data_IF_690930856902
#
_entry.id   IF_690930856902
#
_cell.length_a   1.000
_cell.length_b   1.000
_cell.length_c   1.000
_cell.angle_alpha   90.00
_cell.angle_beta   90.00
_cell.angle_gamma   90.00
#
_symmetry.space_group_name_H-M   'P 1'
#
loop_
_entity.id
_entity.type
_entity.pdbx_description
1 polymer ?
#
# COMPACT_ATOMS: atom_id res chain seq x y z
N UNK A 1 -77.76 2.84 15.20
CA UNK A 1 -77.00 3.69 14.52
C UNK A 1 -75.78 3.13 14.12
N UNK A 2 -75.35 4.12 12.96
CA UNK A 2 -74.71 3.69 11.97
C UNK A 2 -74.65 3.12 10.34
N UNK A 3 -75.18 3.57 9.31
CA UNK A 3 -74.48 3.16 7.91
C UNK A 3 -73.64 2.43 7.85
N UNK A 4 -74.84 2.20 6.60
CA UNK A 4 -74.65 0.98 5.44
C UNK A 4 -74.03 1.76 4.36
N UNK A 5 -73.40 0.55 3.24
CA UNK A 5 -73.90 0.41 2.04
C UNK A 5 -72.40 -0.75 1.32
N UNK A 6 -72.95 -2.22 1.80
CA UNK A 6 -72.96 -2.95 0.36
C UNK A 6 -73.99 -3.10 -0.10
N UNK A 7 -73.91 -3.40 -1.84
CA UNK A 7 -74.89 -3.87 -2.39
C UNK A 7 -74.28 -4.08 -4.17
N UNK A 8 -73.93 -5.25 -4.24
CA UNK A 8 -75.07 -6.22 -4.98
C UNK A 8 -75.10 -6.08 -6.30
N UNK A 9 -75.50 -7.37 -7.12
CA UNK A 9 -75.08 -7.32 -8.33
C UNK A 9 -76.12 -7.22 -8.60
N UNK A 10 -76.47 -6.86 -10.36
CA UNK A 10 -77.83 -7.10 -10.92
C UNK A 10 -77.09 -7.95 -12.57
N UNK A 11 -77.74 -8.36 -12.88
CA UNK A 11 -77.99 -9.40 -14.12
C UNK A 11 -78.74 -8.26 -15.38
N UNK A 12 -77.69 -8.01 -16.31
CA UNK A 12 -78.50 -8.30 -17.75
C UNK A 12 -77.59 -8.64 -19.04
N UNK A 13 -77.93 -9.48 -19.64
CA UNK A 13 -77.26 -10.36 -20.94
C UNK A 13 -78.32 -8.99 -21.97
N UNK A 14 -77.27 -8.41 -22.58
CA UNK A 14 -77.54 -8.05 -24.17
C UNK A 14 -76.04 -7.63 -25.13
N UNK A 15 -76.09 -8.01 -25.86
CA UNK A 15 -75.47 -8.40 -27.31
C UNK A 15 -75.53 -6.96 -27.84
N UNK A 16 -74.18 -6.08 -28.31
CA UNK A 16 -74.08 -5.84 -29.83
C UNK A 16 -72.83 -5.24 -29.47
N UNK A 17 -71.84 -6.01 -30.62
CA UNK A 17 -71.20 -5.52 -31.74
C UNK A 17 -69.83 -4.37 -31.88
N UNK A 18 -68.47 -4.86 -31.55
CA UNK A 18 -67.42 -3.91 -32.44
C UNK A 18 -68.09 -2.36 -33.09
N UNK A 19 -67.29 -1.52 -32.32
CA UNK A 19 -66.83 -0.06 -32.34
C UNK A 19 -65.63 0.35 -32.19
N UNK A 20 -64.69 -0.34 -32.51
CA UNK A 20 -63.12 0.17 -32.59
C UNK A 20 -63.37 1.48 -33.72
N UNK A 21 -63.20 2.35 -33.01
CA UNK A 21 -62.86 3.62 -33.48
C UNK A 21 -61.33 3.74 -34.12
N UNK A 22 -61.34 3.78 -35.49
CA UNK A 22 -60.19 4.07 -36.24
C UNK A 22 -59.69 5.64 -36.20
N UNK A 23 -58.98 5.61 -34.86
CA UNK A 23 -58.85 7.10 -35.16
C UNK A 23 -57.08 7.36 -35.97
N UNK A 24 -57.11 8.31 -37.16
CA UNK A 24 -56.43 8.06 -38.06
C UNK A 24 -55.39 9.33 -36.90
N UNK A 25 -54.09 9.26 -37.12
CA UNK A 25 -53.26 10.88 -36.53
C UNK A 25 -52.98 11.22 -37.64
N UNK A 26 -53.03 12.80 -37.18
CA UNK A 26 -52.82 13.84 -38.09
C UNK A 26 -51.06 14.17 -37.87
N UNK A 27 -50.92 15.38 -39.05
CA UNK A 27 -49.56 16.08 -38.77
C UNK A 27 -50.25 17.36 -38.66
N UNK A 28 -50.34 18.45 -37.56
CA UNK A 28 -50.48 19.52 -37.54
C UNK A 28 -49.61 20.58 -38.47
N UNK A 29 -49.00 20.13 -39.31
CA UNK A 29 -48.04 21.41 -40.16
C UNK A 29 -47.86 21.00 -41.62
N UNK A 30 -48.38 19.94 -41.87
CA UNK A 30 -48.46 19.71 -43.48
C UNK A 30 -49.44 18.64 -43.57
N UNK A 31 -50.51 18.45 -42.93
CA UNK A 31 -52.32 17.66 -42.87
C UNK A 31 -52.40 16.50 -42.97
N UNK A 32 -50.73 15.95 -43.22
CA UNK A 32 -51.17 14.32 -43.39
C UNK A 32 -51.40 13.52 -42.72
N UNK A 33 -52.79 12.27 -42.96
CA UNK A 33 -53.36 11.55 -41.58
C UNK A 33 -52.18 10.20 -41.94
N UNK A 34 -51.67 9.64 -40.84
CA UNK A 34 -51.25 8.50 -40.57
C UNK A 34 -51.99 7.32 -40.02
N UNK A 35 -52.15 6.14 -40.16
CA UNK A 35 -52.81 5.26 -39.37
C UNK A 35 -51.94 4.88 -38.04
N UNK A 36 -50.68 4.87 -37.96
CA UNK A 36 -49.71 4.69 -37.03
C UNK A 36 -49.43 5.78 -35.92
N UNK A 37 -49.12 6.10 -34.66
CA UNK A 37 -48.43 6.97 -33.80
C UNK A 37 -47.31 7.26 -34.73
N UNK A 38 -46.27 5.45 -34.36
CA UNK A 38 -44.85 5.79 -34.83
C UNK A 38 -44.64 6.17 -36.10
N UNK A 39 -45.32 6.21 -37.03
CA UNK A 39 -45.16 7.00 -38.45
C UNK A 39 -45.68 8.36 -38.42
N UNK A 40 -46.44 8.52 -37.57
CA UNK A 40 -46.84 10.15 -37.09
C UNK A 40 -45.38 10.83 -36.62
N UNK A 41 -44.95 9.85 -35.98
CA UNK A 41 -43.63 10.78 -34.82
C UNK A 41 -42.33 10.59 -35.84
N UNK A 42 -42.16 9.25 -36.50
CA UNK A 42 -40.91 9.77 -37.77
C UNK A 42 -41.25 11.20 -38.83
N UNK A 43 -43.02 11.37 -39.41
CA UNK A 43 -42.52 12.02 -39.91
C UNK A 43 -42.61 13.61 -39.02
N UNK A 44 -43.04 14.00 -37.69
CA UNK A 44 -42.88 15.16 -37.51
C UNK A 44 -41.47 15.52 -37.34
N UNK A 45 -40.52 14.58 -37.28
CA UNK A 45 -39.28 14.80 -36.79
C UNK A 45 -38.96 15.25 -38.34
N UNK A 46 -39.19 14.80 -39.52
CA UNK A 46 -38.66 15.46 -40.65
C UNK A 46 -39.64 16.45 -41.33
N UNK A 47 -40.60 16.46 -41.25
CA UNK A 47 -41.97 17.80 -41.41
C UNK A 47 -41.32 19.16 -40.67
N UNK A 48 -40.80 18.85 -39.25
CA UNK A 48 -40.52 20.30 -38.00
C UNK A 48 -38.93 20.25 -39.03
N UNK A 49 -37.90 19.53 -39.52
CA UNK A 49 -36.63 20.23 -40.09
C UNK A 49 -37.04 20.71 -41.65
N UNK A 50 -38.29 20.16 -42.23
CA UNK A 50 -37.85 20.72 -43.41
C UNK A 50 -39.29 21.79 -43.43
N UNK A 51 -39.58 22.39 -42.23
CA UNK A 51 -40.42 23.17 -42.27
C UNK A 51 -40.07 24.47 -41.54
N UNK A 52 -38.59 24.02 -40.79
CA UNK A 52 -37.90 24.76 -39.93
C UNK A 52 -37.39 26.10 -40.86
N UNK A 53 -37.39 27.43 -40.07
CA UNK A 53 -37.77 29.02 -41.16
C UNK A 53 -35.90 28.91 -41.21
N UNK A 54 -35.42 29.85 -42.32
CA UNK A 54 -33.66 29.94 -42.34
C UNK A 54 -33.39 30.47 -41.35
N UNK A 55 -33.68 31.51 -40.50
CA UNK A 55 -33.68 32.25 -39.19
C UNK A 55 -33.07 30.67 -38.05
N UNK A 56 -34.08 30.12 -37.95
CA UNK A 56 -34.04 29.16 -36.86
C UNK A 56 -32.88 28.34 -37.01
N UNK A 57 -32.65 27.81 -38.30
CA UNK A 57 -31.31 26.65 -38.95
C UNK A 57 -29.86 27.77 -38.67
N UNK A 58 -29.87 28.98 -38.77
CA UNK A 58 -28.74 29.69 -38.56
C UNK A 58 -28.33 30.06 -37.13
N UNK A 59 -29.93 29.93 -36.06
CA UNK A 59 -29.34 30.04 -34.62
C UNK A 59 -28.33 28.68 -34.39
N UNK A 60 -29.27 27.65 -34.38
CA UNK A 60 -28.90 26.35 -34.50
C UNK A 60 -27.84 26.29 -35.15
N UNK A 61 -26.72 26.87 -36.13
CA UNK A 61 -25.81 26.55 -36.51
C UNK A 61 -24.45 27.51 -35.92
N UNK A 62 -25.29 28.65 -35.28
CA UNK A 62 -24.27 29.81 -34.45
C UNK A 62 -24.26 29.27 -33.37
N UNK A 63 -25.45 28.11 -32.31
CA UNK A 63 -25.26 27.73 -30.83
C UNK A 63 -24.48 26.19 -31.08
N UNK A 64 -24.40 25.88 -31.93
CA UNK A 64 -23.03 24.65 -32.03
C UNK A 64 -21.81 24.72 -32.44
N UNK A 65 -21.43 25.99 -32.89
CA UNK A 65 -20.34 26.28 -33.24
C UNK A 65 -19.10 25.34 -32.61
N UNK A 66 -19.11 24.68 -31.09
CA UNK A 66 -18.09 24.58 -30.62
C UNK A 66 -18.53 23.14 -30.14
N UNK A 67 -19.34 22.61 -31.15
CA UNK A 67 -19.81 20.66 -31.07
C UNK A 67 -18.66 20.17 -32.33
N UNK A 68 -17.59 19.72 -32.34
CA UNK A 68 -17.38 18.67 -33.42
C UNK A 68 -18.73 17.74 -33.99
N UNK A 69 -18.08 18.26 -35.51
CA UNK A 69 -18.85 17.25 -36.31
C UNK A 69 -18.24 16.11 -36.09
N UNK A 70 -19.67 15.14 -36.55
CA UNK A 70 -19.59 13.17 -36.36
C UNK A 70 -18.07 12.91 -37.06
N UNK A 71 -17.50 13.42 -38.04
CA UNK A 71 -16.36 13.48 -38.94
C UNK A 71 -15.36 13.99 -38.15
N UNK A 72 -14.97 14.46 -37.63
CA UNK A 72 -14.03 15.66 -36.17
C UNK A 72 -14.29 14.68 -35.31
N UNK A 73 -15.55 13.91 -34.66
CA UNK A 73 -15.40 13.37 -33.57
C UNK A 73 -14.29 12.20 -33.73
N UNK A 74 -14.99 11.70 -34.84
CA UNK A 74 -14.44 10.64 -35.42
C UNK A 74 -12.82 10.59 -35.26
N UNK A 75 -12.21 11.63 -35.97
CA UNK A 75 -10.51 11.79 -36.15
C UNK A 75 -10.03 12.13 -35.09
N UNK A 76 -10.76 12.74 -33.74
CA UNK A 76 -10.36 12.81 -32.46
C UNK A 76 -10.17 11.20 -31.82
N UNK A 77 -10.69 10.68 -31.66
CA UNK A 77 -11.23 9.11 -31.33
C UNK A 77 -9.40 8.41 -31.99
N UNK A 78 -9.85 8.31 -33.38
CA UNK A 78 -9.10 7.49 -34.09
C UNK A 78 -7.62 8.52 -33.21
N UNK A 79 -7.22 9.66 -33.49
CA UNK A 79 -6.13 10.75 -32.82
C UNK A 79 -5.89 9.82 -31.53
N UNK A 80 -6.65 9.58 -30.64
CA UNK A 80 -6.74 9.31 -29.38
C UNK A 80 -6.22 7.75 -29.12
N UNK A 81 -6.72 7.09 -30.22
CA UNK A 81 -6.64 5.57 -30.39
C UNK A 81 -5.01 5.18 -30.59
N UNK A 82 -4.68 6.27 -31.35
CA UNK A 82 -3.39 6.36 -31.93
C UNK A 82 -2.47 6.74 -30.64
N UNK A 83 -2.61 7.84 -30.13
CA UNK A 83 -2.39 8.37 -28.75
C UNK A 83 -1.88 7.07 -27.61
N UNK A 84 -3.01 6.32 -27.15
CA UNK A 84 -3.03 5.38 -26.30
C UNK A 84 -1.85 4.54 -27.05
N UNK A 85 -2.49 3.75 -28.15
CA UNK A 85 -0.98 2.79 -28.59
C UNK A 85 0.26 2.96 -28.53
N UNK A 86 1.07 4.44 -28.66
CA UNK A 86 1.80 5.01 -28.48
C UNK A 86 2.24 4.68 -27.07
N UNK A 87 1.34 5.51 -26.20
CA UNK A 87 1.54 5.12 -24.68
C UNK A 87 1.84 4.12 -24.21
N UNK A 88 0.75 3.15 -24.78
CA UNK A 88 0.99 1.74 -24.29
C UNK A 88 2.38 1.00 -24.76
N UNK A 89 2.83 1.70 -25.84
CA UNK A 89 4.14 0.77 -26.08
C UNK A 89 5.33 1.43 -25.48
N UNK A 90 5.67 2.84 -25.47
CA UNK A 90 6.15 3.16 -23.90
C UNK A 90 6.37 2.73 -23.11
N UNK A 91 5.08 2.81 -22.19
CA UNK A 91 5.10 1.89 -20.89
C UNK A 91 5.65 1.03 -21.49
N UNK A 92 5.11 -0.52 -22.12
CA UNK A 92 5.65 -1.59 -22.35
C UNK A 92 7.35 -1.68 -22.50
N UNK A 93 8.13 -0.40 -23.14
CA UNK A 93 9.12 -0.38 -22.90
C UNK A 93 10.04 0.25 -21.39
N UNK A 94 9.01 0.84 -21.68
CA UNK A 94 9.37 1.32 -19.81
C UNK A 94 9.85 0.21 -18.54
N UNK A 95 8.50 -0.44 -19.02
CA UNK A 95 8.62 -1.66 -17.76
C UNK A 95 9.62 -2.84 -18.49
N UNK A 96 9.89 -2.96 -19.73
CA UNK A 96 11.17 -3.91 -20.54
C UNK A 96 11.81 -3.17 -19.97
N UNK A 97 12.83 -1.79 -19.44
CA UNK A 97 13.97 -1.33 -19.75
C UNK A 97 14.14 -1.23 -17.94
N UNK A 98 12.77 -1.10 -16.99
CA UNK A 98 12.95 -1.42 -15.79
C UNK A 98 12.73 -2.42 -15.44
N UNK A 99 12.73 -3.85 -16.29
CA UNK A 99 12.81 -5.02 -16.04
C UNK A 99 14.19 -5.63 -16.44
N UNK A 100 15.00 -4.99 -17.15
CA UNK A 100 16.41 -5.14 -17.72
C UNK A 100 17.24 -4.78 -16.77
N UNK A 101 16.91 -3.44 -16.30
CA UNK A 101 17.48 -3.12 -15.09
C UNK A 101 17.56 -4.00 -13.93
N UNK A 102 15.81 -4.32 -13.59
CA UNK A 102 16.19 -5.00 -11.93
C UNK A 102 16.84 -6.37 -11.95
N UNK A 103 17.33 -6.40 -13.47
CA UNK A 103 18.66 -8.02 -13.42
C UNK A 103 19.66 -7.92 -12.18
N UNK A 104 19.90 -7.06 -12.13
CA UNK A 104 20.98 -6.73 -11.09
C UNK A 104 21.05 -5.05 -10.46
N UNK A 105 20.36 -4.97 -10.16
CA UNK A 105 20.46 -4.07 -9.21
C UNK A 105 21.69 -3.99 -7.90
N UNK A 106 22.60 -3.72 -8.12
CA UNK A 106 23.98 -3.78 -7.02
C UNK A 106 23.37 -2.77 -5.99
N UNK A 107 22.77 -3.99 -4.70
CA UNK A 107 22.03 -3.15 -3.62
C UNK A 107 22.99 -2.39 -2.90
N UNK A 108 24.19 -2.97 -3.16
CA UNK A 108 25.58 -2.37 -2.36
C UNK A 108 26.50 -1.05 -2.64
N UNK A 109 26.09 -1.35 -4.66
CA UNK A 109 26.42 -0.01 -4.84
C UNK A 109 25.37 1.19 -4.83
N UNK A 110 24.36 0.57 -5.02
CA UNK A 110 23.13 1.77 -4.76
C UNK A 110 23.25 2.40 -3.46
N UNK A 111 23.55 1.81 -1.98
CA UNK A 111 23.80 1.72 -1.02
C UNK A 111 24.85 2.85 -0.74
N UNK A 112 26.12 2.38 -1.47
CA UNK A 112 27.21 3.44 -1.45
C UNK A 112 26.79 4.68 -1.98
N UNK A 113 26.34 4.45 -3.02
CA UNK A 113 26.05 5.88 -4.12
C UNK A 113 25.03 6.82 -3.64
N UNK A 114 23.93 6.13 -2.56
CA UNK A 114 22.91 7.13 -2.24
C UNK A 114 22.53 7.52 -0.41
N UNK A 115 23.37 5.91 0.14
CA UNK A 115 23.04 6.33 1.42
C UNK A 115 23.88 6.34 2.75
N UNK A 116 24.72 7.47 3.11
CA UNK A 116 25.81 8.35 4.40
C UNK A 116 25.38 7.79 5.26
N UNK A 117 25.67 6.64 5.89
CA UNK A 117 25.09 6.27 7.58
C UNK A 117 25.93 7.47 8.21
N UNK A 118 25.12 7.44 9.80
CA UNK A 118 25.76 9.11 10.53
C UNK A 118 26.76 7.89 11.05
N UNK A 119 26.49 7.04 11.31
CA UNK A 119 27.97 5.89 12.12
C UNK A 119 28.25 4.58 11.17
N UNK A 120 29.35 3.78 11.53
CA UNK A 120 29.41 2.76 11.06
C UNK A 120 28.31 1.15 12.03
N UNK A 121 28.58 0.51 11.10
CA UNK A 121 27.99 -0.68 12.25
C UNK A 121 28.79 -1.23 13.38
N UNK A 122 29.68 -1.09 13.87
CA UNK A 122 30.25 -2.08 14.82
C UNK A 122 30.52 -0.83 16.12
N UNK A 123 30.72 0.16 15.00
CA UNK A 123 30.53 1.78 16.07
C UNK A 123 29.46 1.67 16.36
N UNK A 124 27.93 1.63 15.95
CA UNK A 124 26.85 1.62 16.43
C UNK A 124 26.36 0.55 17.42
N UNK A 125 27.04 -0.87 17.10
CA UNK A 125 27.19 -2.02 17.86
C UNK A 125 27.39 -1.99 19.18
N UNK A 126 28.73 -1.10 19.51
CA UNK A 126 29.17 -0.84 20.54
C UNK A 126 28.59 0.43 21.20
N UNK A 127 28.41 1.61 21.05
CA UNK A 127 28.14 2.86 21.05
C UNK A 127 26.69 3.11 21.44
N UNK A 128 25.95 2.78 20.77
CA UNK A 128 24.62 3.17 20.73
C UNK A 128 23.41 2.05 20.92
N UNK A 129 23.56 0.67 21.01
CA UNK A 129 22.90 -0.26 20.85
C UNK A 129 22.78 -0.30 22.76
N UNK A 130 21.47 0.49 23.01
CA UNK A 130 21.34 0.05 24.25
C UNK A 130 20.40 -0.45 25.03
N UNK A 131 20.45 -1.46 26.06
CA UNK A 131 19.20 -2.22 26.62
C UNK A 131 19.13 -1.60 28.00
N UNK A 132 18.21 -1.10 27.99
CA UNK A 132 16.80 -0.64 29.47
C UNK A 132 16.48 -1.50 30.22
N UNK A 133 16.09 -1.18 31.34
CA UNK A 133 15.75 -1.63 32.60
C UNK A 133 14.19 -2.23 32.38
N UNK A 134 13.37 -1.82 31.64
CA UNK A 134 12.84 -2.31 31.24
C UNK A 134 12.31 -2.93 29.91
N UNK A 135 13.24 -3.63 29.52
CA UNK A 135 13.45 -4.84 28.61
C UNK A 135 13.76 -6.43 29.57
N UNK A 136 14.21 -5.49 30.89
CA UNK A 136 14.30 -6.61 31.60
C UNK A 136 12.35 -7.34 32.44
N UNK A 137 11.90 -5.96 32.33
CA UNK A 137 10.61 -6.34 32.88
C UNK A 137 10.07 -7.26 31.72
N UNK A 138 10.28 -7.12 30.60
CA UNK A 138 9.60 -7.88 29.67
C UNK A 138 10.55 -9.67 29.55
N UNK A 139 11.23 -9.36 29.94
CA UNK A 139 12.33 -10.86 29.86
C UNK A 139 11.57 -11.85 31.21
N UNK A 140 11.43 -10.87 32.23
CA UNK A 140 9.91 -11.88 33.38
C UNK A 140 9.07 -12.42 32.79
N UNK A 141 8.22 -11.24 31.86
CA UNK A 141 7.19 -11.57 31.89
C UNK A 141 6.75 -12.46 30.40
N UNK A 142 8.03 -12.23 29.20
CA UNK A 142 7.44 -12.90 27.94
C UNK A 142 8.56 -13.42 27.71
N UNK A 143 8.73 -14.24 26.18
CA UNK A 143 10.13 -15.06 25.68
C UNK A 143 10.95 -14.35 25.57
N UNK A 144 12.73 -14.50 25.41
CA UNK A 144 13.53 -14.27 25.66
C UNK A 144 13.50 -13.65 23.68
N UNK A 145 13.16 -14.33 23.10
CA UNK A 145 12.62 -13.53 21.62
C UNK A 145 12.07 -12.56 21.57
N UNK A 146 10.88 -12.21 22.15
CA UNK A 146 9.92 -11.11 22.15
C UNK A 146 11.15 -9.94 22.57
N UNK A 147 11.73 -10.00 23.93
CA UNK A 147 11.99 -9.23 24.23
C UNK A 147 13.87 -8.05 23.56
N UNK A 148 14.05 -9.36 22.93
CA UNK A 148 14.97 -9.02 21.79
C UNK A 148 14.24 -8.51 20.65
N UNK A 149 13.34 -8.98 20.03
CA UNK A 149 12.72 -7.85 19.17
C UNK A 149 12.62 -6.38 20.02
N UNK A 150 11.59 -6.51 20.96
CA UNK A 150 11.71 -5.38 21.55
C UNK A 150 13.10 -4.34 21.74
N UNK A 151 14.58 -4.51 21.88
CA UNK A 151 15.59 -4.41 21.93
C UNK A 151 15.91 -3.48 20.46
N UNK A 152 15.87 -4.48 19.71
CA UNK A 152 16.13 -3.76 18.40
C UNK A 152 15.01 -2.55 18.04
N UNK A 153 13.32 -2.78 17.93
CA UNK A 153 12.46 -1.89 17.76
C UNK A 153 13.07 -0.57 18.00
N UNK A 154 13.26 -0.67 20.14
CA UNK A 154 14.07 0.37 20.51
C UNK A 154 15.00 1.11 20.24
N UNK A 155 16.48 0.65 19.57
CA UNK A 155 17.42 0.77 18.70
C UNK A 155 17.51 1.59 17.68
N UNK A 156 16.97 0.71 16.57
CA UNK A 156 16.03 1.18 15.82
C UNK A 156 15.15 2.16 14.98
N UNK A 157 13.95 2.66 16.45
CA UNK A 157 12.83 3.52 16.21
C UNK A 157 13.87 4.89 15.49
N UNK A 158 13.69 4.88 13.57
CA UNK A 158 13.93 6.13 13.34
C UNK A 158 12.96 6.85 12.97
N UNK A 159 11.61 7.09 13.91
CA UNK A 159 10.91 8.18 14.06
C UNK A 159 11.25 8.98 15.23
N UNK A 160 12.14 8.92 16.29
CA UNK A 160 12.44 9.59 17.01
C UNK A 160 13.82 10.48 16.79
N UNK A 161 14.54 10.20 15.63
CA UNK A 161 15.61 10.55 15.04
C UNK A 161 15.49 10.63 13.36
N UNK A 162 15.31 11.75 13.14
CA UNK A 162 15.39 12.12 11.69
C UNK A 162 16.77 12.50 11.10
N UNK A 163 17.84 12.89 11.77
CA UNK A 163 19.32 12.83 11.52
C UNK A 163 19.56 11.46 11.52
N UNK A 164 19.20 10.55 12.30
CA UNK A 164 19.98 9.58 12.39
C UNK A 164 19.91 8.29 10.96
N UNK A 165 20.80 8.21 10.18
CA UNK A 165 20.54 7.04 9.39
C UNK A 165 21.40 6.03 10.02
N UNK A 166 20.47 4.93 9.67
CA UNK A 166 20.86 3.53 10.74
C UNK A 166 21.77 2.55 9.84
N UNK A 167 23.09 2.21 10.23
CA UNK A 167 23.98 1.20 9.49
C UNK A 167 23.47 0.09 9.72
N UNK A 168 22.24 -0.79 9.81
CA UNK A 168 21.61 -2.34 8.69
C UNK A 168 20.52 -1.51 7.89
N UNK A 169 20.24 -2.08 6.85
CA UNK A 169 19.58 -1.95 5.78
C UNK A 169 19.00 -3.47 5.52
N UNK A 170 17.81 -3.52 5.09
CA UNK A 170 17.40 -4.63 4.59
C UNK A 170 16.05 -4.77 3.34
N UNK A 171 15.90 -5.21 2.26
CA UNK A 171 14.94 -5.18 1.44
C UNK A 171 14.22 -6.48 1.18
N UNK A 172 12.87 -6.43 0.56
CA UNK A 172 11.53 -6.57 0.47
C UNK A 172 12.04 -7.91 -0.64
N UNK A 173 13.09 -7.82 -1.55
CA UNK A 173 13.46 -8.33 -2.59
C UNK A 173 14.61 -9.66 -2.25
N UNK A 174 15.15 -9.24 -1.07
CA UNK A 174 16.28 -10.18 -0.99
C UNK A 174 15.27 -10.92 0.79
N UNK A 175 14.79 -11.59 0.61
CA UNK A 175 14.55 -12.17 2.38
C UNK A 175 15.96 -12.86 2.78
N UNK A 176 15.72 -12.20 4.14
CA UNK A 176 16.33 -12.30 5.47
C UNK A 176 18.18 -11.90 5.20
N UNK A 177 18.21 -11.00 4.09
CA UNK A 177 19.30 -10.60 3.24
C UNK A 177 19.45 -8.95 4.21
N UNK A 178 20.83 -8.59 4.95
CA UNK A 178 20.92 -7.51 5.74
C UNK A 178 22.42 -6.80 5.12
N UNK A 179 22.18 -5.73 5.12
CA UNK A 179 23.14 -4.57 4.58
C UNK A 179 23.95 -4.05 5.27
N UNK A 180 25.17 -3.92 6.11
CA UNK A 180 25.85 -3.16 7.04
C UNK A 180 26.82 -2.03 6.28
N UNK A 181 27.00 -0.91 7.08
CA UNK A 181 28.05 -0.17 6.33
C UNK A 181 29.39 -0.46 7.76
N UNK A 182 30.09 -0.04 6.81
CA UNK A 182 31.24 0.12 7.92
C UNK A 182 32.13 1.03 7.61
N UNK A 183 32.67 2.39 8.62
CA UNK A 183 33.69 3.53 8.83
C UNK A 183 35.06 2.80 8.79
N UNK A 184 35.53 1.70 7.67
CA UNK A 184 36.44 1.80 8.19
C UNK A 184 37.60 1.90 6.47
N UNK A 185 38.28 2.78 6.50
CA UNK A 185 39.10 2.66 5.13
C UNK A 185 40.08 3.97 5.03
N UNK A 186 40.97 4.03 4.96
CA UNK A 186 42.25 5.08 4.73
C UNK A 186 41.44 6.72 4.42
N UNK A 187 40.94 6.94 4.10
CA UNK A 187 40.07 8.04 3.69
C UNK A 187 38.41 8.23 4.04
N UNK A 188 38.15 7.16 4.80
CA UNK A 188 36.94 7.57 5.95
C UNK A 188 35.80 7.21 5.15
N UNK A 189 35.61 6.87 3.84
CA UNK A 189 34.34 6.81 3.19
C UNK A 189 33.63 5.35 3.86
N UNK A 190 32.33 5.44 3.87
CA UNK A 190 31.42 4.81 4.00
C UNK A 190 30.92 3.65 3.41
N UNK A 191 31.58 2.29 3.80
CA UNK A 191 31.51 1.47 2.39
C UNK A 191 30.28 0.27 2.77
N UNK A 192 29.70 -0.07 2.48
CA UNK A 192 28.61 -0.99 2.43
C UNK A 192 28.94 -2.29 2.55
N UNK A 193 28.50 -3.17 2.93
CA UNK A 193 28.37 -4.85 2.82
C UNK A 193 27.37 -5.41 3.19
N UNK A 194 27.44 -6.44 2.14
CA UNK A 194 26.56 -7.21 2.90
C UNK A 194 26.71 -8.21 4.30
N UNK A 195 25.60 -8.22 5.28
CA UNK A 195 25.79 -8.94 6.84
C UNK A 195 26.14 -10.20 6.44
N UNK A 196 27.33 -10.70 6.88
CA UNK A 196 27.53 -11.70 7.29
C UNK A 196 26.84 -12.86 8.37
N UNK A 197 27.07 -14.29 8.65
CA UNK A 197 26.08 -14.66 9.44
C UNK A 197 26.90 -14.58 11.10
N UNK A 198 28.16 -14.20 10.89
CA UNK A 198 29.37 -13.74 11.99
C UNK A 198 28.81 -12.70 12.58
N UNK A 199 28.80 -11.39 11.61
CA UNK A 199 28.49 -10.27 12.36
C UNK A 199 26.51 -10.26 12.64
N UNK A 200 26.15 -11.13 12.55
CA UNK A 200 25.04 -11.11 12.90
C UNK A 200 25.28 -11.61 14.45
N UNK A 201 25.68 -13.20 14.56
CA UNK A 201 26.19 -13.32 15.50
C UNK A 201 26.87 -12.59 16.62
N UNK A 202 27.83 -11.40 16.13
CA UNK A 202 28.28 -10.77 17.38
C UNK A 202 27.38 -9.78 17.61
N UNK A 203 26.43 -9.00 16.90
CA UNK A 203 25.09 -8.39 17.48
C UNK A 203 24.43 -9.03 18.43
N UNK A 204 24.07 -10.43 18.07
CA UNK A 204 23.21 -11.01 19.26
C UNK A 204 23.97 -11.12 20.44
N UNK A 205 25.24 -11.26 20.42
CA UNK A 205 26.08 -11.86 21.26
C UNK A 205 26.56 -10.12 22.22
N UNK A 206 26.69 -9.48 21.41
CA UNK A 206 26.79 -8.17 22.22
C UNK A 206 25.36 -7.80 23.04
N UNK A 207 24.34 -7.93 22.12
CA UNK A 207 23.15 -7.80 23.00
C UNK A 207 22.82 -8.79 24.22
N UNK A 208 23.03 -10.12 24.02
CA UNK A 208 23.28 -10.50 25.00
C UNK A 208 24.15 -10.53 25.96
N UNK A 209 25.06 -10.44 26.12
CA UNK A 209 25.91 -9.70 27.07
C UNK A 209 25.74 -7.77 27.93
N UNK A 210 24.93 -7.20 27.12
CA UNK A 210 24.13 -6.14 27.91
C UNK A 210 23.25 -6.60 28.44
N UNK A 211 22.43 -7.54 28.47
CA UNK A 211 21.44 -8.12 28.84
C UNK A 211 21.73 -8.88 30.34
N UNK A 212 22.69 -9.55 29.80
CA UNK A 212 23.77 -9.53 31.21
C UNK A 212 23.86 -8.87 32.27
N UNK A 213 24.27 -8.01 31.71
CA UNK A 213 25.04 -6.59 32.65
C UNK A 213 23.71 -6.11 33.31
N UNK A 214 23.00 -6.15 32.67
CA UNK A 214 21.80 -5.18 33.63
C UNK A 214 20.90 -6.18 34.27
N UNK A 215 21.14 -7.48 33.90
CA UNK A 215 20.41 -8.34 35.28
C UNK A 215 21.03 -8.63 36.26
N UNK A 216 22.48 -8.51 36.34
CA UNK A 216 23.15 -8.44 37.54
C UNK A 216 23.54 -7.78 37.94
N UNK A 217 22.62 -6.00 37.68
CA UNK A 217 23.05 -4.72 38.14
C UNK A 217 21.76 -4.74 38.86
N UNK A 218 20.42 -5.10 37.95
CA UNK A 218 19.70 -5.34 38.75
C UNK A 218 18.92 -6.35 40.23
N UNK A 219 19.96 -7.45 40.12
CA UNK A 219 20.01 -8.09 40.85
C UNK A 219 21.06 -7.31 42.40
N UNK A 220 21.64 -6.42 41.75
CA UNK A 220 22.63 -6.00 43.13
C UNK A 220 21.82 -5.08 43.80
N UNK A 221 20.90 -4.29 42.54
CA UNK A 221 19.69 -3.23 43.30
C UNK A 221 18.69 -3.49 43.84
N UNK A 222 18.15 -5.25 44.12
CA UNK A 222 16.51 -5.88 44.39
C UNK A 222 17.28 -6.53 45.21
N UNK A 223 18.40 -6.76 45.55
CA UNK A 223 18.74 -8.27 46.84
C UNK A 223 18.06 -8.85 47.84
N UNK A 224 17.91 -7.20 48.14
CA UNK A 224 16.70 -7.53 49.73
C UNK A 224 15.45 -7.92 49.22
N UNK A 225 14.93 -7.61 48.19
CA UNK A 225 13.64 -7.95 47.58
C UNK A 225 13.60 -9.04 46.58
N UNK A 226 14.91 -9.69 46.74
CA UNK A 226 14.73 -11.31 46.16
C UNK A 226 14.68 -12.30 47.14
N UNK A 227 15.33 -11.69 48.22
CA UNK A 227 15.43 -12.51 49.33
C UNK A 227 13.96 -12.59 50.22
N UNK A 228 13.20 -11.29 50.28
CA UNK A 228 12.27 -11.32 51.64
C UNK A 228 10.66 -11.55 50.29
N UNK A 229 11.27 -11.79 49.10
CA UNK A 229 10.22 -12.42 48.17
C UNK A 229 10.01 -13.47 47.24
N UNK A 230 10.21 -14.76 47.49
CA UNK A 230 9.53 -15.83 46.69
C UNK A 230 8.97 -15.58 45.54
N UNK A 231 8.11 -15.08 44.98
CA UNK A 231 7.49 -14.67 43.56
C UNK A 231 8.96 -14.27 42.54
N UNK A 232 9.42 -12.54 43.26
CA UNK A 232 10.52 -12.44 42.70
C UNK A 232 11.58 -13.03 42.15
N UNK A 233 11.88 -13.50 43.34
CA UNK A 233 12.79 -14.40 43.13
C UNK A 233 12.71 -15.65 42.09
N UNK A 234 11.45 -16.01 41.68
CA UNK A 234 11.43 -17.33 40.93
C UNK A 234 11.13 -16.57 39.75
N UNK A 235 10.33 -15.46 39.74
CA UNK A 235 10.49 -14.88 38.29
C UNK A 235 11.75 -14.43 37.07
N UNK A 236 12.98 -14.20 38.63
CA UNK A 236 14.44 -13.66 38.61
C UNK A 236 14.98 -14.53 37.87
N UNK A 237 14.92 -16.13 38.89
CA UNK A 237 15.60 -17.38 38.23
C UNK A 237 15.46 -17.86 37.01
N UNK A 238 13.98 -17.61 36.56
CA UNK A 238 13.16 -18.33 35.19
C UNK A 238 13.91 -17.07 34.46
N UNK A 239 13.85 -15.94 34.42
CA UNK A 239 14.87 -14.61 33.52
C UNK A 239 16.25 -15.07 33.33
N UNK A 240 16.76 -15.64 34.56
CA UNK A 240 18.61 -16.25 34.01
C UNK A 240 18.61 -17.29 33.53
N UNK A 241 17.50 -18.51 33.67
CA UNK A 241 17.69 -19.80 32.90
C UNK A 241 17.27 -19.43 31.63
N UNK A 242 16.46 -18.45 31.33
CA UNK A 242 16.06 -18.19 29.69
C UNK A 242 17.12 -17.89 28.84
N UNK A 243 18.05 -16.64 29.71
CA UNK A 243 19.07 -15.96 29.28
C UNK A 243 20.58 -16.81 28.71
N UNK A 244 20.60 -17.97 30.23
CA UNK A 244 21.74 -18.78 29.86
C UNK A 244 21.56 -19.93 28.73
N UNK A 245 20.45 -20.23 28.72
CA UNK A 245 20.01 -21.22 27.57
C UNK A 245 20.35 -20.44 26.18
N UNK A 246 20.39 -19.08 26.16
CA UNK A 246 20.30 -19.10 24.66
C UNK A 246 21.31 -19.26 23.94
N UNK A 247 20.88 -20.57 23.18
CA UNK A 247 22.92 -20.46 21.83
C UNK A 247 22.32 -19.94 20.57
N UNK A 248 24.11 -19.61 20.48
CA UNK A 248 23.80 -18.56 18.93
C UNK A 248 24.75 -19.70 18.01
N UNK A 249 24.26 -20.64 18.28
CA UNK A 249 25.22 -21.91 17.07
C UNK A 249 24.11 -22.36 16.38
N UNK A 250 23.95 -21.76 15.29
CA UNK A 250 23.23 -22.15 13.85
C UNK A 250 21.40 -22.78 14.03
N UNK A 251 21.19 -22.00 15.20
CA UNK A 251 19.48 -22.59 15.69
C UNK A 251 18.50 -22.09 15.20
N UNK A 252 17.64 -22.31 15.16
CA UNK A 252 16.04 -22.25 14.93
C UNK A 252 15.84 -20.89 15.64
N UNK A 253 16.41 -20.67 16.74
CA UNK A 253 16.17 -19.67 17.40
C UNK A 253 16.62 -18.03 16.94
N UNK A 254 18.28 -17.83 16.55
CA UNK A 254 18.40 -17.26 15.28
C UNK A 254 18.00 -16.79 13.93
N UNK A 255 17.35 -17.90 13.49
CA UNK A 255 16.44 -17.12 12.57
C UNK A 255 15.21 -17.15 12.68
N UNK A 256 14.30 -17.05 13.98
CA UNK A 256 13.09 -16.50 14.35
C UNK A 256 13.75 -15.28 14.64
N UNK A 257 14.55 -14.97 15.42
CA UNK A 257 14.95 -13.43 15.74
C UNK A 257 15.43 -12.19 14.10
N UNK A 258 16.18 -13.33 13.32
CA UNK A 258 16.58 -13.20 11.84
C UNK A 258 15.18 -12.05 11.34
N UNK A 259 14.02 -13.56 11.19
CA UNK A 259 12.82 -13.33 10.28
C UNK A 259 12.33 -12.06 11.20
N UNK A 260 12.27 -11.98 12.47
CA UNK A 260 11.68 -10.91 13.16
C UNK A 260 12.01 -9.71 13.19
N UNK A 261 13.42 -9.54 12.64
CA UNK A 261 13.95 -7.93 12.66
C UNK A 261 13.84 -8.02 10.75
N UNK A 262 13.89 -8.66 10.14
CA UNK A 262 13.63 -8.67 8.64
C UNK A 262 12.06 -7.81 8.46
N UNK A 263 11.25 -8.79 9.56
CA UNK A 263 9.78 -7.94 9.10
C UNK A 263 9.66 -6.83 9.80
N UNK A 264 10.28 -6.09 10.48
CA UNK A 264 10.72 -4.69 10.73
C UNK A 264 10.97 -3.88 10.32
N UNK A 265 12.50 -4.47 9.50
CA UNK A 265 12.80 -3.39 9.11
C UNK A 265 12.96 -3.14 7.18
N UNK A 266 12.41 -4.13 6.14
CA UNK A 266 12.38 -4.27 5.23
C UNK A 266 11.81 -3.41 4.55
N UNK A 267 12.42 -2.95 4.02
CA UNK A 267 12.27 -1.75 3.10
C UNK A 267 11.88 -2.38 1.77
N UNK A 268 10.05 -1.83 1.02
CA UNK A 268 10.50 -2.26 -0.87
C UNK A 268 11.60 -1.07 -1.57
N UNK A 269 12.59 -2.01 -2.18
CA UNK A 269 13.09 -1.54 -3.06
C UNK A 269 12.84 -0.80 -4.31
N UNK A 270 11.55 -0.87 -4.71
CA UNK A 270 10.68 -0.17 -5.68
C UNK A 270 10.53 0.93 -5.22
N UNK A 271 10.19 0.63 -3.77
CA UNK A 271 9.57 2.30 -3.27
C UNK A 271 10.50 3.79 -3.27
N UNK A 272 11.11 2.64 -2.46
CA UNK A 272 12.70 3.67 -1.96
C UNK A 272 13.48 3.88 -3.24
N UNK A 273 13.24 3.33 -4.58
CA UNK A 273 14.14 4.22 -5.82
C UNK A 273 13.24 4.94 -6.40
N UNK A 274 11.75 4.29 -7.09
CA UNK A 274 10.97 5.34 -7.35
C UNK A 274 10.59 7.12 -6.44
N UNK A 275 10.74 6.74 -5.12
CA UNK A 275 11.06 8.14 -4.44
C UNK A 275 12.14 8.76 -4.72
N UNK A 276 13.44 7.99 -5.05
CA UNK A 276 14.76 8.96 -5.88
C UNK A 276 14.65 9.29 -6.81
N UNK A 277 13.88 8.62 -7.91
CA UNK A 277 13.83 9.56 -8.81
C UNK A 277 12.57 10.63 -9.05
N UNK A 278 11.92 10.62 -7.99
CA UNK A 278 10.75 11.50 -7.94
C UNK A 278 11.22 13.67 -7.84
N UNK A 279 12.81 13.97 -7.84
CA UNK A 279 13.38 15.11 -7.76
C UNK A 279 14.31 15.10 -8.84
#
# INVERSE_FOLDING_TARGET
METNINNIEINTNTNNNNLISNQKYCCNVCYKEYSRKNSLEKHKVLCDFKHKSNLEKQIDYEEAGDIPTHIQLVKIVQQLSIKLSHMEEELSEAKKWMSRKKKKINVVGWLNDNVQPTMGFLEWVNMELKVCPHHFDLLMEYSLFYTVQKVFEYNLDISGKPEFVSPIRCFSEKQNVFYICEKGGEEGKSEWKQMLQSDFILLLKTIHNRMLREISKWKVENHDKIDDNEKICELFNKAIIKLMNMTFVQDNSTSRIRNGLFNYLKLDLKNVIEYDFEF
#
